data_IF_494594946157
#
_entry.id   IF_494594946157
#
_cell.length_a   1.000
_cell.length_b   1.000
_cell.length_c   1.000
_cell.angle_alpha   90.00
_cell.angle_beta   90.00
_cell.angle_gamma   90.00
#
_symmetry.space_group_name_H-M   'P 1'
#
loop_
_entity.id
_entity.type
_entity.pdbx_description
1 polymer ?
#
# COMPACT_ATOMS: atom_id res chain seq x y z
N UNK A 1 -7.86 -25.55 3.44
CA UNK A 1 -6.53 -24.38 3.83
C UNK A 1 -7.48 -23.43 2.66
N UNK A 2 -7.53 -22.32 3.57
CA UNK A 2 -8.03 -21.04 3.01
C UNK A 2 -7.75 -20.69 1.43
N UNK A 3 -8.41 -20.69 0.48
CA UNK A 3 -8.36 -19.80 -0.70
C UNK A 3 -7.36 -19.54 -1.21
N UNK A 4 -6.53 -19.91 -1.31
CA UNK A 4 -5.19 -19.09 -1.78
C UNK A 4 -5.28 -18.70 -4.06
N UNK A 5 -6.36 -17.67 -4.09
CA UNK A 5 -6.80 -17.08 -5.04
C UNK A 5 -6.95 -15.52 -5.02
N UNK A 6 -6.59 -14.83 -4.77
CA UNK A 6 -6.85 -13.14 -4.10
C UNK A 6 -5.49 -13.34 -3.82
N UNK A 7 -4.76 -13.75 -3.35
CA UNK A 7 -3.40 -13.29 -2.45
C UNK A 7 -2.68 -13.26 -3.79
N UNK A 8 -2.32 -13.60 -4.98
CA UNK A 8 -1.48 -13.94 -5.94
C UNK A 8 -1.64 -12.21 -6.73
N UNK A 9 -2.57 -12.28 -6.94
CA UNK A 9 -2.94 -10.79 -7.36
C UNK A 9 -2.76 -9.57 -6.40
N UNK A 10 -3.11 -9.79 -6.08
CA UNK A 10 -2.44 -9.11 -4.45
C UNK A 10 -0.88 -8.03 -3.97
N UNK A 11 -0.35 -9.20 -4.66
CA UNK A 11 1.19 -9.60 -4.30
C UNK A 11 1.73 -8.96 -5.22
N UNK A 12 1.57 -9.17 -6.34
CA UNK A 12 1.44 -8.60 -7.70
C UNK A 12 1.44 -6.75 -7.50
N UNK A 13 0.08 -6.48 -7.28
CA UNK A 13 -0.57 -5.19 -7.17
C UNK A 13 1.09 -4.32 -6.17
N UNK A 14 1.37 -5.01 -5.12
CA UNK A 14 2.26 -4.41 -3.83
C UNK A 14 3.73 -4.53 -4.47
N UNK A 15 3.99 -5.71 -5.09
CA UNK A 15 5.08 -5.58 -6.10
C UNK A 15 5.56 -4.20 -7.37
N UNK A 16 4.33 -3.81 -7.77
CA UNK A 16 4.31 -3.30 -8.78
C UNK A 16 4.44 -1.61 -8.06
N UNK A 17 3.41 -1.25 -6.87
CA UNK A 17 3.57 -0.20 -6.35
C UNK A 17 5.29 -0.48 -5.93
N UNK A 18 5.85 -1.00 -4.97
CA UNK A 18 7.03 -1.08 -4.47
C UNK A 18 8.59 -0.80 -5.84
N UNK A 19 7.60 -1.75 -7.04
CA UNK A 19 8.96 -1.35 -7.94
C UNK A 19 8.71 0.47 -8.65
N UNK A 20 7.55 0.86 -8.43
CA UNK A 20 7.07 2.43 -8.96
C UNK A 20 8.06 3.06 -7.73
N UNK A 21 9.00 4.22 -8.08
CA UNK A 21 9.75 4.67 -7.48
C UNK A 21 8.68 6.07 -6.39
N UNK A 22 7.96 5.34 -5.48
CA UNK A 22 7.30 6.31 -4.50
C UNK A 22 7.64 6.77 -3.43
N UNK A 23 7.11 7.76 -2.91
CA UNK A 23 7.55 7.87 -1.66
C UNK A 23 7.12 6.92 -0.49
N UNK A 24 6.81 5.77 -0.71
CA UNK A 24 6.06 5.22 -0.04
C UNK A 24 6.64 3.69 0.48
N UNK A 25 6.48 3.41 2.18
CA UNK A 25 7.16 2.28 2.53
C UNK A 25 6.16 1.16 2.80
N UNK A 26 6.00 -0.12 1.85
CA UNK A 26 4.97 -1.81 2.31
C UNK A 26 5.50 -2.35 3.08
N UNK A 27 4.50 -2.07 4.58
CA UNK A 27 4.32 -2.69 5.28
C UNK A 27 4.13 -3.57 5.82
N UNK A 28 4.40 -4.94 6.67
CA UNK A 28 3.54 -6.11 6.75
C UNK A 28 3.51 -5.97 8.13
N UNK A 29 1.95 -6.57 8.41
CA UNK A 29 1.31 -6.28 9.86
C UNK A 29 0.41 -6.90 9.83
N UNK A 30 0.53 -7.88 10.76
CA UNK A 30 -0.24 -8.97 11.22
C UNK A 30 -0.59 -9.99 10.00
N UNK A 31 0.03 -10.17 8.92
CA UNK A 31 0.33 -10.80 7.48
C UNK A 31 -0.65 -10.31 6.59
N UNK A 32 -0.58 -8.87 6.62
CA UNK A 32 -1.41 -8.24 5.97
C UNK A 32 -0.74 -6.83 5.22
N UNK A 33 -0.59 -6.72 4.06
CA UNK A 33 0.06 -5.65 3.53
C UNK A 33 -0.57 -3.82 3.97
N UNK A 34 0.36 -3.39 4.46
CA UNK A 34 0.09 -1.76 5.27
C UNK A 34 0.97 -1.01 4.12
N UNK A 35 0.32 0.16 3.42
CA UNK A 35 1.28 0.83 3.16
C UNK A 35 1.03 2.32 3.82
N UNK A 36 2.83 2.12 3.99
CA UNK A 36 2.90 3.66 4.28
C UNK A 36 3.84 4.77 3.67
N UNK A 37 2.72 6.08 3.65
CA UNK A 37 3.12 7.47 3.25
C UNK A 37 3.59 8.40 3.51
N UNK A 38 4.62 9.31 3.18
CA UNK A 38 4.66 10.44 3.98
C UNK A 38 4.33 11.24 4.03
N UNK A 39 3.57 11.57 2.61
CA UNK A 39 2.68 12.77 2.56
C UNK A 39 1.08 12.38 1.34
N UNK A 40 0.17 12.90 1.55
CA UNK A 40 -1.29 12.37 1.19
C UNK A 40 -0.88 13.02 -0.24
N UNK A 41 0.08 13.48 -1.01
CA UNK A 41 0.05 13.75 -2.28
C UNK A 41 0.59 12.05 -3.11
N UNK A 42 1.48 11.76 -2.42
CA UNK A 42 2.42 10.44 -2.35
C UNK A 42 0.75 9.29 -2.65
N UNK A 43 0.29 9.49 -1.43
CA UNK A 43 -0.84 8.70 -1.28
C UNK A 43 -1.94 8.82 -2.38
N UNK A 44 -1.95 9.62 -2.94
CA UNK A 44 -3.07 10.17 -4.25
C UNK A 44 -2.77 9.51 -5.17
N UNK A 45 -1.18 9.57 -5.57
CA UNK A 45 -0.70 9.03 -6.51
C UNK A 45 -0.57 8.03 -6.62
N UNK A 46 -0.39 6.56 -5.57
CA UNK A 46 -0.14 5.60 -5.52
C UNK A 46 -1.85 5.10 -5.89
N UNK A 47 -2.77 5.74 -5.38
CA UNK A 47 -4.10 5.00 -5.59
C UNK A 47 -4.70 5.27 -6.62
N UNK A 48 -4.65 7.02 -7.77
CA UNK A 48 -4.73 6.51 -8.82
C UNK A 48 -3.66 6.02 -9.46
N UNK A 49 -2.25 5.15 -9.35
CA UNK A 49 -1.86 3.81 -10.03
C UNK A 49 -2.57 2.98 -9.65
N UNK A 50 -3.02 2.50 -8.89
CA UNK A 50 -4.00 1.42 -8.49
C UNK A 50 -4.98 1.22 -9.00
N UNK A 51 -5.55 2.20 -9.32
CA UNK A 51 -7.16 2.47 -9.99
C UNK A 51 -7.22 2.40 -11.67
N UNK A 52 -6.09 3.15 -12.05
CA UNK A 52 -5.54 3.36 -13.42
C UNK A 52 -5.30 2.01 -14.28
N UNK A 53 -4.47 1.48 -13.49
CA UNK A 53 -3.50 0.08 -14.28
C UNK A 53 -4.16 -1.06 -13.63
N UNK A 54 -4.83 -1.10 -12.37
CA UNK A 54 -5.54 -2.26 -12.08
C UNK A 54 -6.84 -2.33 -11.51
N UNK A 55 -7.69 -0.92 -11.87
CA UNK A 55 -8.83 -0.95 -11.66
C UNK A 55 -9.75 -1.54 -10.24
N UNK A 56 -8.65 -1.41 -9.31
CA UNK A 56 -8.89 -1.51 -7.93
C UNK A 56 -8.57 0.04 -6.90
N UNK A 57 -9.22 0.09 -5.99
CA UNK A 57 -8.90 0.73 -4.73
C UNK A 57 -7.38 -0.13 -4.23
N UNK A 58 -7.17 1.10 -3.91
CA UNK A 58 -6.00 1.07 -2.78
C UNK A 58 -6.02 0.29 -1.87
N UNK A 59 -7.20 0.70 -0.90
CA UNK A 59 -7.67 0.04 0.20
C UNK A 59 -7.73 -1.92 -0.05
N UNK A 60 -8.33 -1.59 -1.45
CA UNK A 60 -8.89 -2.97 -1.65
C UNK A 60 -7.73 -3.96 -1.75
N UNK A 61 -6.38 -3.60 -2.27
CA UNK A 61 -5.02 -4.24 -2.55
C UNK A 61 -4.11 -4.02 -1.04
N UNK A 62 -4.34 -3.00 -0.05
CA UNK A 62 -3.56 -2.12 0.97
C UNK A 62 -4.59 -2.38 2.38
N UNK A 63 -4.32 -3.23 3.34
CA UNK A 63 -4.97 -3.47 4.73
C UNK A 63 -5.24 -2.05 5.34
N UNK A 64 -3.78 -1.12 5.16
CA UNK A 64 -4.56 0.32 5.44
C UNK A 64 -3.23 0.87 5.26
N UNK A 65 -3.68 2.28 4.95
CA UNK A 65 -2.52 3.22 4.43
C UNK A 65 -2.81 4.08 6.02
N UNK A 66 -1.06 3.90 6.15
CA UNK A 66 -0.18 4.37 8.03
C UNK A 66 0.18 5.83 7.25
N UNK A 67 0.07 6.91 7.81
CA UNK A 67 0.67 8.31 7.87
C UNK A 67 2.22 7.99 8.37
N UNK A 68 3.49 8.09 7.58
CA UNK A 68 4.61 7.95 8.75
C UNK A 68 4.94 9.11 9.12
N UNK A 69 4.22 9.02 10.52
CA UNK A 69 4.79 10.01 11.71
C UNK A 69 6.04 10.31 12.04
N UNK A 70 6.72 11.65 11.86
CA UNK A 70 8.06 11.62 12.46
C UNK A 70 7.93 11.26 13.80
N UNK A 71 9.36 10.70 14.15
CA UNK A 71 9.32 10.22 15.44
C UNK A 71 9.45 11.89 16.21
N UNK A 72 8.93 12.86 16.12
CA UNK A 72 8.89 14.12 17.22
C UNK A 72 7.82 14.60 17.32
N UNK A 73 6.99 14.11 18.30
CA UNK A 73 5.74 14.49 19.65
C UNK A 73 5.54 13.52 20.56
N UNK A 74 6.91 13.49 21.36
CA UNK A 74 6.11 12.98 22.94
C UNK A 74 7.35 13.53 23.67
N UNK A 75 6.73 14.65 23.72
CA UNK A 75 6.71 15.57 24.78
C UNK A 75 6.41 15.36 26.46
#
# INVERSE_FOLDING_TARGET
MATSRGSAEQDYVIEQVRRQAFQCTVLWCEGRPCLEYNSQEELNKISDYVKAEFDKDLLDVFFTAIESIPVESSS
#
